data_IF_373661859513
#
_entry.id   IF_373661859513
#
_cell.length_a   1.000
_cell.length_b   1.000
_cell.length_c   1.000
_cell.angle_alpha   90.00
_cell.angle_beta   90.00
_cell.angle_gamma   90.00
#
_symmetry.space_group_name_H-M   'P 1'
#
loop_
_entity.id
_entity.type
_entity.pdbx_description
1 polymer ?
#
# COMPACT_ATOMS: atom_id res chain seq x y z
N UNK A 1 59.92 -5.37 53.30
CA UNK A 1 60.60 -6.63 53.10
C UNK A 1 60.31 -7.28 51.85
N UNK A 2 60.68 -7.84 51.09
CA UNK A 2 60.75 -8.00 49.75
C UNK A 2 62.61 -9.19 50.07
N UNK A 3 62.38 -10.86 50.64
CA UNK A 3 63.11 -11.40 50.13
C UNK A 3 64.15 -11.58 48.57
N UNK A 4 65.22 -11.14 48.19
CA UNK A 4 65.46 -11.75 47.15
C UNK A 4 65.49 -13.29 47.16
N UNK A 5 65.16 -13.76 46.09
CA UNK A 5 65.00 -15.09 46.15
C UNK A 5 66.30 -16.08 45.24
N UNK A 6 67.15 -16.49 45.94
CA UNK A 6 68.25 -17.08 45.39
C UNK A 6 67.97 -17.53 43.99
N UNK A 7 68.64 -18.08 43.26
CA UNK A 7 68.45 -18.36 41.62
C UNK A 7 68.59 -19.99 41.37
N UNK A 8 68.92 -20.34 42.84
CA UNK A 8 68.58 -22.13 42.52
C UNK A 8 67.12 -22.27 43.26
N UNK A 9 66.55 -21.57 43.95
CA UNK A 9 64.66 -22.09 44.03
C UNK A 9 63.97 -21.26 43.53
N UNK A 10 64.24 -20.80 42.01
CA UNK A 10 63.40 -20.80 41.09
C UNK A 10 62.40 -22.16 40.50
N UNK A 11 61.26 -22.08 41.31
CA UNK A 11 60.95 -23.45 40.50
C UNK A 11 60.20 -23.26 38.97
N UNK A 12 61.67 -24.23 38.50
CA UNK A 12 61.98 -24.66 36.71
C UNK A 12 60.03 -24.26 36.44
N UNK A 13 60.18 -22.90 35.39
CA UNK A 13 58.85 -23.23 34.63
C UNK A 13 58.22 -24.49 33.64
N UNK A 14 57.36 -25.26 34.31
CA UNK A 14 57.05 -26.34 33.71
C UNK A 14 56.33 -25.86 32.50
N UNK A 15 56.94 -26.31 30.75
CA UNK A 15 56.20 -25.65 30.17
C UNK A 15 54.77 -26.22 30.23
N UNK A 16 54.23 -25.00 29.95
CA UNK A 16 52.56 -25.19 29.88
C UNK A 16 52.08 -26.26 28.67
N UNK A 17 52.09 -27.95 29.22
CA UNK A 17 51.95 -28.70 28.36
C UNK A 17 50.72 -29.00 28.04
N UNK A 18 49.70 -27.92 27.87
CA UNK A 18 48.14 -28.09 27.51
C UNK A 18 48.12 -27.05 25.96
N UNK A 19 48.88 -26.89 25.23
CA UNK A 19 49.05 -26.47 23.86
C UNK A 19 47.47 -26.51 23.29
N UNK A 20 46.42 -27.29 23.45
CA UNK A 20 45.39 -27.55 22.87
C UNK A 20 44.57 -26.54 23.04
N UNK A 21 45.19 -26.03 24.62
CA UNK A 21 43.85 -24.92 25.21
C UNK A 21 43.77 -23.44 24.23
N UNK A 22 44.90 -23.36 23.48
CA UNK A 22 44.78 -21.97 22.63
C UNK A 22 44.22 -22.21 21.84
N UNK A 23 44.32 -23.10 20.51
CA UNK A 23 43.17 -23.70 19.71
C UNK A 23 41.65 -23.76 19.79
N UNK A 24 41.80 -24.45 21.08
CA UNK A 24 40.54 -24.66 21.60
C UNK A 24 39.85 -22.54 22.19
N UNK A 25 40.32 -21.94 22.59
CA UNK A 25 39.96 -20.89 23.28
C UNK A 25 39.63 -19.81 21.75
N UNK A 26 40.65 -20.56 20.79
CA UNK A 26 41.10 -19.67 18.80
C UNK A 26 39.08 -20.09 18.73
N UNK A 27 39.02 -21.20 18.37
CA UNK A 27 37.48 -21.79 18.38
C UNK A 27 36.37 -21.19 18.52
N UNK A 28 36.32 -20.98 20.16
CA UNK A 28 35.18 -20.50 20.91
C UNK A 28 35.20 -18.91 20.82
N UNK A 29 36.17 -18.38 20.31
CA UNK A 29 35.81 -16.73 20.07
C UNK A 29 35.53 -17.00 18.78
N UNK A 30 36.09 -17.43 17.85
CA UNK A 30 35.23 -17.32 16.15
C UNK A 30 33.72 -17.89 16.26
N UNK A 31 33.70 -18.70 16.93
CA UNK A 31 32.06 -19.30 17.40
C UNK A 31 31.37 -18.04 17.98
N UNK A 32 31.65 -17.17 18.88
CA UNK A 32 31.05 -16.42 20.06
C UNK A 32 31.09 -15.15 19.22
N UNK A 33 32.15 -14.43 18.37
CA UNK A 33 32.50 -13.53 17.20
C UNK A 33 31.05 -14.02 15.88
N UNK A 34 31.03 -14.93 15.39
CA UNK A 34 30.05 -15.58 14.91
C UNK A 34 28.61 -15.21 14.93
N UNK A 35 28.18 -15.78 16.11
CA UNK A 35 26.74 -15.74 16.92
C UNK A 35 26.46 -13.75 16.78
N UNK A 36 27.78 -13.14 17.62
CA UNK A 36 26.65 -11.63 17.66
C UNK A 36 26.65 -11.73 16.22
N UNK A 37 27.84 -11.91 15.24
CA UNK A 37 27.02 -11.32 13.97
C UNK A 37 25.69 -11.70 13.58
N UNK A 38 25.38 -12.93 13.36
CA UNK A 38 23.90 -13.69 13.40
C UNK A 38 23.11 -12.67 13.75
N UNK A 39 22.93 -12.42 15.70
CA UNK A 39 22.37 -11.79 16.01
C UNK A 39 22.37 -9.87 15.59
N UNK A 40 23.17 -9.58 14.85
CA UNK A 40 23.22 -7.92 14.37
C UNK A 40 22.56 -8.31 12.95
N UNK A 41 22.78 -9.14 12.17
CA UNK A 41 22.00 -9.27 11.34
C UNK A 41 20.32 -9.86 11.37
N UNK A 42 19.76 -10.39 12.51
CA UNK A 42 18.54 -10.48 13.11
C UNK A 42 18.13 -9.48 13.76
N UNK A 43 18.02 -7.87 12.87
CA UNK A 43 17.02 -7.02 12.78
C UNK A 43 15.49 -7.75 12.73
N UNK A 44 15.19 -8.12 13.25
CA UNK A 44 13.44 -8.38 13.25
C UNK A 44 12.71 -7.08 13.46
N UNK A 45 12.23 -7.40 12.25
CA UNK A 45 11.34 -5.44 11.57
C UNK A 45 9.82 -5.74 12.02
N UNK A 46 9.81 -5.46 13.30
CA UNK A 46 8.41 -5.41 14.16
C UNK A 46 7.10 -4.88 13.10
N UNK A 47 7.33 -3.87 12.06
CA UNK A 47 6.45 -4.24 11.35
C UNK A 47 5.72 -5.21 10.66
N UNK A 48 6.89 -6.23 9.88
CA UNK A 48 6.67 -7.49 8.91
C UNK A 48 5.68 -8.34 9.31
N UNK A 49 6.05 -8.41 11.24
CA UNK A 49 5.19 -9.19 11.84
C UNK A 49 4.11 -9.30 12.16
N UNK A 50 3.43 -8.01 12.49
CA UNK A 50 2.28 -7.15 13.06
C UNK A 50 1.15 -7.23 11.75
N UNK A 51 2.30 -7.10 10.12
CA UNK A 51 1.31 -7.49 8.88
C UNK A 51 1.77 -8.70 8.63
N UNK A 52 2.41 -9.69 8.85
CA UNK A 52 2.08 -11.35 9.02
C UNK A 52 0.67 -11.62 10.05
N UNK A 53 0.67 -11.36 11.51
CA UNK A 53 -0.78 -11.27 12.86
C UNK A 53 -1.73 -10.62 11.71
N UNK A 54 -1.60 -9.74 11.05
CA UNK A 54 -3.26 -8.75 10.45
C UNK A 54 -3.68 -9.69 9.17
N UNK A 55 -2.94 -10.74 8.90
CA UNK A 55 -3.45 -10.98 7.12
C UNK A 55 -4.11 -12.81 8.12
N UNK A 56 -3.59 -12.94 9.16
CA UNK A 56 -4.12 -13.72 9.94
C UNK A 56 -5.51 -13.84 10.97
N UNK A 57 -5.85 -12.64 10.76
CA UNK A 57 -7.55 -11.94 10.86
C UNK A 57 -8.29 -12.66 10.28
N UNK A 58 -9.19 -13.53 10.46
CA UNK A 58 -10.04 -14.01 9.30
C UNK A 58 -11.12 -12.83 9.09
N UNK A 59 -11.05 -12.15 7.82
CA UNK A 59 -11.94 -12.01 7.60
C UNK A 59 -13.46 -12.62 6.98
N UNK A 60 -14.45 -12.15 6.93
CA UNK A 60 -15.92 -12.39 6.28
C UNK A 60 -15.65 -13.38 5.12
N UNK A 61 -16.48 -14.22 4.63
CA UNK A 61 -15.82 -14.46 3.15
C UNK A 61 -16.28 -14.09 2.07
N UNK A 62 -15.64 -13.07 1.31
CA UNK A 62 -16.24 -12.56 0.22
C UNK A 62 -15.52 -10.99 0.22
N UNK A 63 -14.95 -10.83 1.52
CA UNK A 63 -14.03 -9.48 1.72
C UNK A 63 -12.45 -9.87 0.77
N UNK A 64 -11.96 -8.93 0.50
CA UNK A 64 -10.86 -8.85 -0.38
C UNK A 64 -9.72 -9.16 0.09
N UNK A 65 -8.74 -10.46 -0.22
CA UNK A 65 -7.73 -10.34 0.59
C UNK A 65 -6.06 -9.21 0.42
N UNK A 66 -6.15 -8.95 1.95
CA UNK A 66 -5.46 -7.97 1.79
C UNK A 66 -3.94 -8.17 2.15
N UNK A 67 -3.37 -8.01 0.66
CA UNK A 67 -1.34 -8.12 1.30
C UNK A 67 -1.02 -6.61 1.71
N UNK A 68 -0.95 -6.59 2.99
CA UNK A 68 -0.20 -5.03 2.95
C UNK A 68 1.42 -4.98 3.08
N UNK A 69 2.04 -5.12 1.52
CA UNK A 69 3.66 -5.27 1.79
C UNK A 69 3.41 -3.45 0.74
N UNK A 70 3.84 -2.40 1.55
CA UNK A 70 4.31 -1.51 1.31
C UNK A 70 3.34 -0.38 1.24
N UNK A 71 2.95 0.70 2.28
CA UNK A 71 3.69 1.95 2.57
C UNK A 71 2.91 2.90 3.45
N UNK A 72 3.63 3.12 4.87
CA UNK A 72 3.28 3.62 5.92
C UNK A 72 2.52 5.05 5.55
N UNK A 73 2.77 5.74 4.72
CA UNK A 73 1.84 6.89 4.28
C UNK A 73 0.84 6.55 3.84
N UNK A 74 0.55 5.36 2.62
CA UNK A 74 -0.71 4.97 2.49
C UNK A 74 -1.54 4.45 2.98
N UNK A 75 -0.93 3.19 3.84
CA UNK A 75 -1.50 2.82 5.18
C UNK A 75 -2.31 4.07 6.33
N UNK A 76 -1.51 4.90 6.77
CA UNK A 76 -1.79 6.15 7.20
C UNK A 76 -3.61 6.31 6.67
N UNK A 77 -3.02 6.92 5.39
CA UNK A 77 -4.28 7.54 4.45
C UNK A 77 -5.97 6.91 4.45
N UNK A 78 -5.28 5.22 3.94
CA UNK A 78 -6.47 4.50 4.07
C UNK A 78 -6.60 4.16 5.65
N UNK A 79 -6.32 4.43 6.74
CA UNK A 79 -6.99 4.36 8.25
C UNK A 79 -7.76 5.43 8.20
N UNK A 80 -7.26 7.05 7.76
CA UNK A 80 -7.90 8.28 7.80
C UNK A 80 -9.15 8.43 7.36
N UNK A 81 -9.19 7.71 5.65
CA UNK A 81 -10.29 7.53 4.60
C UNK A 81 -11.49 6.67 5.74
N UNK A 82 -11.26 5.57 6.01
CA UNK A 82 -12.14 4.76 6.87
C UNK A 82 -12.64 5.33 7.76
N UNK A 83 -11.74 6.55 8.69
CA UNK A 83 -12.50 7.19 9.87
C UNK A 83 -13.58 8.34 9.56
N UNK A 84 -13.06 8.72 7.83
CA UNK A 84 -14.32 9.68 7.66
C UNK A 84 -15.91 8.52 7.30
N UNK A 85 -16.97 9.29 7.36
CA UNK A 85 -17.99 8.78 7.72
C UNK A 85 -18.91 9.77 6.10
N UNK A 86 -17.95 8.17 5.16
CA UNK A 86 -18.03 8.24 4.18
C UNK A 86 -19.40 8.11 3.62
N UNK A 87 -20.22 8.24 2.48
CA UNK A 87 -21.74 7.51 2.07
C UNK A 87 -21.03 5.97 2.10
N UNK A 88 -21.89 4.90 2.05
CA UNK A 88 -22.26 3.41 1.97
C UNK A 88 -21.70 2.93 0.12
N UNK A 89 -21.66 3.88 -0.86
CA UNK A 89 -21.60 3.91 -2.16
C UNK A 89 -19.74 3.71 -2.24
N UNK A 90 -19.39 4.56 -1.33
CA UNK A 90 -17.81 4.85 -1.81
C UNK A 90 -16.81 3.48 -0.87
N UNK A 91 -16.03 2.73 -1.58
CA UNK A 91 -15.07 2.16 -0.89
C UNK A 91 -13.65 2.39 -0.96
N UNK A 92 -12.98 2.30 0.09
CA UNK A 92 -11.74 2.44 0.07
C UNK A 92 -11.05 1.51 0.22
N UNK A 93 -10.08 1.11 -0.63
CA UNK A 93 -9.33 -0.58 -0.36
C UNK A 93 -7.79 -0.04 -0.58
N UNK A 94 -6.77 -0.49 0.21
CA UNK A 94 -5.59 -0.60 0.00
C UNK A 94 -4.61 -1.18 -0.90
N UNK A 95 -4.02 -1.13 -1.70
CA UNK A 95 -3.58 -2.29 -2.69
C UNK A 95 -1.83 -2.24 -2.57
N UNK A 96 -1.42 -2.82 -3.08
CA UNK A 96 0.00 -3.31 -3.55
C UNK A 96 0.22 -2.16 -4.70
N UNK A 97 -0.65 -1.58 -5.20
CA UNK A 97 -0.97 -0.66 -6.20
C UNK A 97 -0.85 1.07 -5.97
N UNK A 98 -1.39 1.16 -4.36
CA UNK A 98 -1.66 2.19 -3.92
C UNK A 98 -3.07 1.85 -3.07
N UNK A 99 -3.82 3.12 -2.75
CA UNK A 99 -5.09 3.61 -2.02
C UNK A 99 -5.76 3.50 -3.08
N UNK A 100 -6.98 2.99 -3.55
CA UNK A 100 -7.72 2.60 -4.43
C UNK A 100 -9.16 3.39 -3.63
N UNK A 101 -10.14 3.97 -4.45
CA UNK A 101 -11.44 4.98 -3.46
C UNK A 101 -12.12 4.62 -5.49
N UNK A 102 -13.25 3.33 -4.70
CA UNK A 102 -13.99 3.20 -6.11
C UNK A 102 -15.31 3.67 -5.25
N UNK A 103 -16.02 4.58 -6.26
CA UNK A 103 -17.62 5.13 -6.30
C UNK A 103 -18.18 4.27 -7.59
N UNK A 104 -19.07 3.78 -7.10
CA UNK A 104 -20.00 3.06 -7.71
C UNK A 104 -21.06 3.85 -8.44
N UNK A 105 -21.53 3.66 -9.49
CA UNK A 105 -22.87 4.75 -10.39
C UNK A 105 -23.40 5.11 -9.50
N UNK A 106 -24.35 4.86 -8.84
CA UNK A 106 -25.45 5.51 -7.84
C UNK A 106 -24.93 6.72 -7.41
N UNK A 107 -23.71 6.45 -7.32
CA UNK A 107 -23.01 8.16 -6.35
C UNK A 107 -21.76 8.93 -7.30
N UNK A 108 -21.60 8.23 -8.69
CA UNK A 108 -20.86 9.24 -9.23
C UNK A 108 -21.37 9.82 -10.64
N UNK A 109 -22.50 9.13 -11.46
CA UNK A 109 -22.90 9.46 -12.62
C UNK A 109 -24.46 9.28 -12.92
N UNK A 110 -25.26 10.00 -13.53
CA UNK A 110 -26.34 9.46 -13.65
C UNK A 110 -26.40 8.78 -15.06
N UNK A 111 -27.23 8.28 -15.54
CA UNK A 111 -27.14 6.84 -16.77
C UNK A 111 -27.31 7.93 -18.28
N UNK A 112 -26.02 7.30 -18.76
CA UNK A 112 -25.61 8.50 -19.82
C UNK A 112 -25.31 9.96 -19.48
N UNK A 113 -25.03 10.01 -17.87
CA UNK A 113 -24.69 11.49 -18.22
C UNK A 113 -22.96 11.44 -17.28
N UNK A 114 -22.31 12.53 -17.81
CA UNK A 114 -20.93 12.75 -17.43
C UNK A 114 -20.78 13.96 -16.24
N UNK A 115 -22.21 14.25 -15.51
CA UNK A 115 -21.95 15.25 -14.60
C UNK A 115 -21.98 14.10 -13.32
N UNK A 116 -21.55 14.94 -12.40
CA UNK A 116 -20.96 14.66 -11.18
C UNK A 116 -22.34 14.31 -10.14
N UNK A 117 -22.57 13.69 -9.38
CA UNK A 117 -23.54 13.82 -8.77
C UNK A 117 -22.97 14.57 -7.26
N UNK A 118 -24.34 15.09 -6.88
CA UNK A 118 -24.53 16.52 -5.66
C UNK A 118 -23.24 15.15 -4.29
N UNK A 119 -23.65 13.84 -4.36
CA UNK A 119 -23.35 12.93 -3.52
C UNK A 119 -22.18 12.44 -3.20
N UNK A 120 -21.42 12.46 -4.71
CA UNK A 120 -20.06 12.23 -5.29
C UNK A 120 -19.14 13.61 -4.62
N UNK A 121 -19.78 14.94 -4.95
CA UNK A 121 -18.87 15.79 -5.24
C UNK A 121 -18.88 16.11 -3.67
N UNK A 122 -20.15 15.66 -2.58
CA UNK A 122 -19.97 15.59 -0.80
C UNK A 122 -18.91 14.90 -0.23
N UNK A 123 -18.69 13.78 -1.43
CA UNK A 123 -17.47 12.21 -0.88
C UNK A 123 -16.19 13.08 -1.00
N UNK A 124 -15.74 13.24 -2.25
CA UNK A 124 -14.84 13.92 -2.93
C UNK A 124 -14.11 14.83 -1.97
N UNK A 125 -15.07 16.13 -1.68
CA UNK A 125 -14.94 16.86 -0.85
C UNK A 125 -14.14 16.86 0.46
N UNK A 126 -14.37 15.69 1.09
CA UNK A 126 -14.39 14.66 2.61
C UNK A 126 -13.17 14.33 2.18
N UNK A 127 -12.61 13.70 0.97
CA UNK A 127 -10.97 13.11 0.42
C UNK A 127 -10.32 14.14 0.57
N UNK A 128 -10.51 15.38 -0.31
CA UNK A 128 -9.22 16.46 -0.68
C UNK A 128 -8.52 16.45 0.44
N UNK A 129 -8.96 16.58 1.58
CA UNK A 129 -7.76 17.34 2.15
C UNK A 129 -6.89 16.29 2.79
N UNK A 130 -7.44 15.05 2.51
CA UNK A 130 -6.23 13.56 2.47
C UNK A 130 -5.48 13.63 1.37
N UNK A 131 -6.52 13.47 0.08
CA UNK A 131 -5.95 13.21 -1.38
C UNK A 131 -4.59 14.57 -1.78
N UNK A 132 -4.59 16.19 -0.44
CA UNK A 132 -4.29 17.38 -0.93
C UNK A 132 -2.65 16.94 0.36
N UNK A 133 -2.95 16.22 1.03
CA UNK A 133 -1.48 15.76 2.01
C UNK A 133 -0.51 15.51 1.56
N UNK A 134 -0.96 13.81 0.54
CA UNK A 134 0.21 13.12 0.54
C UNK A 134 1.12 12.88 -0.56
N UNK A 135 0.59 14.12 -1.80
CA UNK A 135 1.38 14.50 -2.44
C UNK A 135 1.58 13.21 -3.79
N UNK A 136 1.33 12.30 -4.05
CA UNK A 136 1.17 11.14 -4.67
C UNK A 136 0.59 11.13 -6.05
N UNK A 137 1.03 10.57 -7.20
CA UNK A 137 0.68 10.62 -8.40
C UNK A 137 -1.20 10.16 -8.34
N UNK A 138 -2.02 10.55 -9.23
CA UNK A 138 -3.39 10.51 -9.29
C UNK A 138 -3.88 9.65 -10.56
N UNK A 139 -4.47 8.01 -10.16
CA UNK A 139 -4.91 7.74 -11.43
C UNK A 139 -6.25 7.92 -11.34
N UNK A 140 -6.91 8.04 -12.28
CA UNK A 140 -8.43 8.11 -12.33
C UNK A 140 -8.75 7.78 -13.89
N UNK A 141 -10.24 6.52 -13.07
CA UNK A 141 -9.86 4.89 -14.31
C UNK A 141 -11.65 5.14 -14.52
N UNK A 142 -12.01 5.51 -15.90
CA UNK A 142 -13.84 5.03 -15.69
C UNK A 142 -13.77 3.68 -16.57
N UNK A 143 -14.60 3.14 -15.39
CA UNK A 143 -15.57 1.75 -16.27
C UNK A 143 -16.74 1.92 -16.87
N UNK A 144 -17.32 1.27 -17.88
CA UNK A 144 -18.90 1.56 -18.20
C UNK A 144 -19.15 0.22 -18.13
N UNK A 145 -20.59 -0.20 -18.62
CA UNK A 145 -21.29 -1.54 -18.45
C UNK A 145 -21.22 -1.51 -20.26
N UNK A 146 -21.24 -2.96 -20.80
CA UNK A 146 -21.58 -3.36 -22.31
C UNK A 146 -23.17 -2.99 -22.55
N UNK A 147 -24.00 -2.56 -21.68
CA UNK A 147 -25.26 -1.82 -22.10
C UNK A 147 -25.07 -0.44 -22.08
N UNK A 148 -24.07 0.34 -21.77
CA UNK A 148 -23.89 1.87 -21.36
C UNK A 148 -24.03 2.54 -22.99
N UNK A 149 -25.03 2.66 -23.57
CA UNK A 149 -25.26 3.36 -25.13
C UNK A 149 -25.79 4.92 -24.88
N UNK A 150 -24.67 5.86 -25.30
CA UNK A 150 -25.12 6.93 -25.49
C UNK A 150 -25.16 7.45 -26.84
N UNK A 151 -26.10 8.69 -26.78
CA UNK A 151 -26.51 9.30 -28.18
C UNK A 151 -25.24 10.31 -28.50
N UNK A 152 -24.51 10.88 -27.12
CA UNK A 152 -23.12 11.75 -27.29
C UNK A 152 -21.95 11.08 -27.42
N UNK A 153 -21.60 10.30 -27.37
CA UNK A 153 -20.23 9.81 -27.45
C UNK A 153 -20.07 8.75 -28.20
N UNK A 154 -19.41 8.12 -29.08
CA UNK A 154 -19.25 7.17 -30.46
C UNK A 154 -19.48 5.75 -29.53
N UNK A 155 -18.52 5.97 -28.39
CA UNK A 155 -18.21 4.49 -27.87
C UNK A 155 -18.50 4.45 -26.11
N UNK A 156 -17.87 3.33 -25.76
CA UNK A 156 -18.08 3.19 -24.22
C UNK A 156 -16.98 3.75 -23.82
N UNK A 157 -15.69 3.54 -24.72
CA UNK A 157 -14.14 4.00 -24.29
C UNK A 157 -14.33 5.45 -23.83
N UNK A 158 -14.90 6.17 -25.23
CA UNK A 158 -14.66 8.13 -24.64
C UNK A 158 -15.50 8.23 -23.84
N UNK A 159 -17.09 7.42 -23.35
CA UNK A 159 -17.76 7.65 -22.09
C UNK A 159 -16.60 7.75 -20.77
N UNK A 160 -16.36 6.65 -20.99
CA UNK A 160 -15.32 6.18 -19.50
C UNK A 160 -14.23 6.77 -19.24
N UNK A 161 -13.65 7.40 -20.48
CA UNK A 161 -12.55 8.92 -20.38
C UNK A 161 -13.26 10.08 -19.85
N UNK A 162 -14.42 9.96 -20.76
CA UNK A 162 -15.44 11.73 -20.34
C UNK A 162 -15.68 11.46 -18.93
N UNK A 163 -16.31 10.96 -18.36
CA UNK A 163 -16.95 10.48 -17.10
C UNK A 163 -14.97 11.07 -15.76
N UNK A 164 -14.05 10.03 -16.09
CA UNK A 164 -12.81 10.29 -15.79
C UNK A 164 -12.46 11.65 -15.46
N UNK A 165 -12.56 12.00 -16.71
CA UNK A 165 -12.17 13.72 -17.23
C UNK A 165 -12.85 14.56 -16.33
N UNK A 166 -14.02 14.23 -16.04
CA UNK A 166 -15.03 15.24 -15.03
C UNK A 166 -14.09 15.02 -13.45
N UNK A 167 -14.30 13.59 -13.39
CA UNK A 167 -13.58 13.88 -11.89
C UNK A 167 -12.25 14.72 -11.84
N UNK A 168 -11.05 14.78 -12.74
CA UNK A 168 -10.10 14.96 -12.72
C UNK A 168 -10.21 16.57 -12.85
N UNK A 169 -11.09 17.15 -13.58
CA UNK A 169 -11.40 18.31 -13.53
C UNK A 169 -11.97 19.04 -12.16
N UNK A 170 -13.01 18.42 -11.67
CA UNK A 170 -13.71 18.59 -10.23
C UNK A 170 -12.08 18.58 -9.41
N UNK A 171 -11.29 17.54 -8.93
CA UNK A 171 -10.09 17.70 -8.63
C UNK A 171 -9.08 18.75 -8.61
N UNK A 172 -9.23 19.24 -10.39
CA UNK A 172 -8.31 20.66 -10.56
C UNK A 172 -9.03 22.18 -9.71
N UNK A 173 -10.10 21.88 -9.95
CA UNK A 173 -10.54 23.57 -9.47
C UNK A 173 -10.30 23.44 -8.16
N UNK A 174 -10.64 22.06 -7.26
CA UNK A 174 -10.14 22.15 -5.80
C UNK A 174 -8.66 22.42 -5.57
N UNK A 175 -7.63 22.53 -6.55
CA UNK A 175 -5.91 22.84 -6.45
C UNK A 175 -5.65 21.70 -6.18
N UNK A 176 -5.78 20.60 -6.50
CA UNK A 176 -5.02 19.21 -6.67
C UNK A 176 -4.36 19.76 -8.15
N UNK A 177 -2.74 19.57 -8.05
CA UNK A 177 -1.92 20.07 -9.04
C UNK A 177 -2.26 18.87 -10.43
N UNK A 178 -2.31 19.73 -11.62
CA UNK A 178 -2.84 19.05 -12.66
C UNK A 178 -1.79 18.06 -13.40
N UNK A 179 -0.46 18.50 -12.97
CA UNK A 179 0.85 17.13 -13.18
C UNK A 179 0.75 15.86 -12.28
N UNK A 180 0.25 15.83 -11.35
CA UNK A 180 -0.18 14.35 -10.42
C UNK A 180 -1.26 13.65 -11.12
N UNK A 181 -2.21 14.02 -12.08
CA UNK A 181 -3.36 13.52 -12.42
C UNK A 181 -3.17 12.65 -13.78
N UNK A 182 -3.56 11.21 -13.92
CA UNK A 182 -3.59 11.36 -15.19
C UNK A 182 -4.96 10.10 -14.98
N UNK A 183 -5.44 10.18 -16.48
CA UNK A 183 -7.43 10.19 -16.61
C UNK A 183 -6.77 8.78 -17.75
N UNK A 184 -7.49 7.95 -17.24
CA UNK A 184 -7.50 6.67 -17.85
C UNK A 184 -8.65 6.12 -18.25
N UNK A 185 -9.77 5.76 -19.42
CA UNK A 185 -11.07 5.04 -19.49
C UNK A 185 -10.56 3.55 -19.81
N UNK A 186 -11.51 2.87 -19.56
CA UNK A 186 -11.05 1.47 -19.77
C UNK A 186 -12.70 0.45 -20.22
N UNK A 187 -13.19 1.54 -20.77
CA UNK A 187 -14.82 1.50 -21.58
C UNK A 187 -15.55 0.38 -20.41
N UNK A 188 -15.75 -1.11 -20.97
CA UNK A 188 -16.72 -2.31 -20.44
C UNK A 188 -14.94 -3.62 -20.45
N UNK A 189 -13.91 -3.26 -20.96
CA UNK A 189 -13.25 -3.86 -20.79
C UNK A 189 -12.58 -4.46 -19.91
N UNK A 190 -12.90 -3.77 -18.76
CA UNK A 190 -12.38 -4.50 -17.31
C UNK A 190 -13.53 -4.32 -16.20
N UNK A 191 -14.44 -5.43 -16.75
CA UNK A 191 -15.49 -5.52 -15.94
C UNK A 191 -14.81 -6.16 -14.07
N UNK A 192 -15.79 -5.51 -13.05
CA UNK A 192 -15.79 -6.41 -12.19
C UNK A 192 -15.95 -7.66 -11.76
N UNK A 193 -17.36 -7.83 -12.09
CA UNK A 193 -18.40 -8.71 -12.38
C UNK A 193 -18.72 -9.04 -13.46
N UNK A 194 -18.99 -10.23 -13.40
CA UNK A 194 -19.78 -10.94 -14.52
C UNK A 194 -21.04 -10.52 -14.77
N UNK A 195 -21.45 -10.04 -15.83
CA UNK A 195 -22.36 -9.09 -16.58
C UNK A 195 -24.34 -9.41 -17.04
N UNK A 196 -24.22 -10.56 -15.71
CA UNK A 196 -25.42 -11.53 -16.13
C UNK A 196 -26.70 -11.00 -15.67
N UNK A 197 -26.51 -10.10 -14.39
CA UNK A 197 -27.41 -9.64 -13.93
C UNK A 197 -27.27 -8.12 -14.00
N UNK A 198 -28.29 -6.95 -13.92
CA UNK A 198 -28.48 -5.84 -14.11
C UNK A 198 -27.80 -5.30 -12.50
N UNK A 199 -28.01 -5.65 -11.75
CA UNK A 199 -27.40 -5.53 -10.49
C UNK A 199 -25.73 -5.16 -10.79
N UNK A 200 -25.13 -6.68 -11.17
CA UNK A 200 -23.67 -6.55 -11.65
C UNK A 200 -23.53 -5.65 -12.33
N UNK A 201 -24.06 -5.45 -13.71
CA UNK A 201 -23.57 -4.14 -14.31
C UNK A 201 -23.61 -2.92 -14.19
N UNK A 202 -24.52 -2.88 -13.18
CA UNK A 202 -24.69 -1.38 -12.42
C UNK A 202 -23.17 -1.33 -11.71
N UNK A 203 -22.99 -2.13 -11.00
CA UNK A 203 -21.61 -2.79 -9.71
C UNK A 203 -20.11 -2.17 -11.14
N UNK A 204 -20.45 -2.80 -12.30
CA UNK A 204 -18.98 -2.28 -13.14
C UNK A 204 -19.29 -1.09 -13.70
N UNK A 205 -20.02 -0.43 -13.69
CA UNK A 205 -20.49 1.43 -13.89
C UNK A 205 -19.38 2.14 -12.92
N UNK A 206 -18.59 2.24 -12.64
CA UNK A 206 -18.13 2.88 -11.60
C UNK A 206 -16.39 4.12 -12.26
N UNK A 207 -15.98 4.85 -11.34
CA UNK A 207 -14.84 5.61 -11.41
C UNK A 207 -14.15 5.14 -10.18
N UNK A 208 -13.01 4.81 -10.20
CA UNK A 208 -11.92 4.57 -9.38
C UNK A 208 -11.08 5.67 -9.64
N UNK A 209 -10.25 6.30 -8.41
CA UNK A 209 -9.60 7.17 -8.20
C UNK A 209 -8.12 6.36 -7.39
N UNK A 210 -7.10 6.24 -7.92
CA UNK A 210 -6.19 5.28 -7.37
C UNK A 210 -4.99 6.34 -6.79
N UNK A 211 -4.37 6.53 -5.62
CA UNK A 211 -3.52 7.17 -5.00
C UNK A 211 -2.24 5.90 -5.39
N UNK A 212 -1.63 6.61 -6.45
CA UNK A 212 -0.26 5.16 -6.36
C UNK A 212 0.55 5.72 -5.83
N UNK A 213 1.71 4.61 -5.51
CA UNK A 213 2.32 5.29 -4.25
C UNK A 213 3.91 6.08 -4.47
N UNK A 214 4.41 6.75 -3.99
CA UNK A 214 5.52 7.26 -4.28
C UNK A 214 6.79 6.88 -5.02
N UNK A 215 7.08 6.69 -6.50
CA UNK A 215 8.14 6.11 -7.00
C UNK A 215 8.95 6.32 -5.65
N UNK A 216 9.73 5.29 -5.22
CA UNK A 216 11.34 5.75 -4.62
C UNK A 216 12.05 5.83 -5.61
N UNK A 217 13.01 7.37 -6.21
CA UNK A 217 13.47 7.37 -6.58
C UNK A 217 14.57 6.77 -6.54
N UNK A 218 15.19 5.80 -7.23
CA UNK A 218 16.20 5.11 -6.64
C UNK A 218 17.26 5.42 -6.34
#
# INVERSE_FOLDING_TARGET
MGQMIDEEDCEVCKPFDQEWIFTYGDLVTLLFCFFVLLVSLCKTDVEKIKQISASFKENPPGSPFVFSGQSSNLDKAAQQLEKLDVPDDVEINASDKGVEVTFRRTVSFEQGSIEISEKAVKAMKKMLPIIGQMQNDIEISGHTDDTDVNNRFPSNWEMSVARASAIAGFLQANKIAPERMQVVGYGDSRPRFNADTAYKRALNRRVEILLLPEEQTR
#
